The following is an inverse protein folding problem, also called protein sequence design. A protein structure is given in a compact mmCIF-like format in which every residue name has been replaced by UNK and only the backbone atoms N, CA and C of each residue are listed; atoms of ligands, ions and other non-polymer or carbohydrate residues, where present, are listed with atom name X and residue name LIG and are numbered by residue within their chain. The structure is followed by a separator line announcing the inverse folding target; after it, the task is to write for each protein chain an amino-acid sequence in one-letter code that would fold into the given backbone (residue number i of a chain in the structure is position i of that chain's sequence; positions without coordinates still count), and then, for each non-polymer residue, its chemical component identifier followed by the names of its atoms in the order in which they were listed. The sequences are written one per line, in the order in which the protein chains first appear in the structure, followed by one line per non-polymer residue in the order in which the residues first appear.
data_IF_797337818719
#
_entry.id   IF_797337818719
#
_cell.length_a   1.000
_cell.length_b   1.000
_cell.length_c   1.000
_cell.angle_alpha   90.00
_cell.angle_beta   90.00
_cell.angle_gamma   90.00
#
_symmetry.space_group_name_H-M   'P 1'
#
loop_
_entity.id
_entity.type
_entity.pdbx_description
1 polymer ?
#
# COMPACT_ATOMS: atom_id res chain seq x y z
N UNK A 1 56.71 68.51 -2.02
CA UNK A 1 55.13 68.74 -1.17
C UNK A 1 55.01 67.39 -1.18
N UNK A 2 54.05 66.49 -0.61
CA UNK A 2 53.40 65.33 -0.32
C UNK A 2 52.77 64.71 -1.43
N UNK A 3 52.93 63.54 -1.58
CA UNK A 3 52.41 61.99 -0.06
C UNK A 3 51.24 61.76 -0.32
N UNK A 4 50.54 60.89 -0.81
CA UNK A 4 50.22 59.77 -0.43
C UNK A 4 48.90 58.70 -1.42
N UNK A 5 48.34 57.75 -1.42
CA UNK A 5 49.12 56.63 -1.24
C UNK A 5 47.91 55.80 -1.58
N UNK A 6 48.09 54.73 -2.25
CA UNK A 6 47.27 53.38 -2.68
C UNK A 6 46.82 53.05 -1.41
N UNK A 7 45.38 52.69 -1.17
CA UNK A 7 45.14 52.04 -0.21
C UNK A 7 43.94 51.10 -1.36
N UNK A 8 44.41 49.71 -0.94
CA UNK A 8 43.80 48.29 -1.41
C UNK A 8 43.33 47.80 -0.24
N UNK A 9 42.14 47.41 0.03
CA UNK A 9 41.86 46.95 1.48
C UNK A 9 40.72 45.59 0.87
N UNK A 10 42.25 44.49 1.78
CA UNK A 10 41.61 43.18 1.04
C UNK A 10 41.46 42.59 2.98
N UNK A 11 39.71 42.46 2.24
CA UNK A 11 38.82 42.10 3.57
C UNK A 11 38.75 40.48 3.19
N UNK A 12 40.04 39.46 4.13
CA UNK A 12 39.63 38.86 4.53
C UNK A 12 38.73 37.98 5.21
N UNK A 13 37.83 37.23 4.17
CA UNK A 13 36.36 36.21 4.66
C UNK A 13 37.31 35.00 5.25
N UNK A 14 37.35 35.12 6.53
CA UNK A 14 37.68 34.07 7.43
C UNK A 14 36.35 33.44 7.67
N UNK A 15 36.44 32.28 7.04
CA UNK A 15 34.58 31.18 7.08
C UNK A 15 35.21 30.06 8.25
N UNK A 16 34.72 30.27 9.79
CA UNK A 16 34.71 29.51 10.67
C UNK A 16 33.79 28.34 10.45
N UNK A 17 34.35 27.44 10.01
CA UNK A 17 33.77 25.84 10.08
C UNK A 17 33.28 25.79 11.62
N UNK A 18 32.04 26.31 12.14
CA UNK A 18 31.61 25.63 13.50
C UNK A 18 30.74 24.15 13.22
N UNK A 19 32.13 23.18 13.74
CA UNK A 19 32.01 21.71 13.95
C UNK A 19 30.63 21.43 14.93
N UNK A 20 29.88 21.23 14.48
CA UNK A 20 28.14 21.33 15.25
C UNK A 20 28.86 19.39 15.85
N UNK A 21 29.06 20.25 16.70
CA UNK A 21 28.93 18.34 17.73
C UNK A 21 27.59 18.13 18.43
N UNK A 22 27.06 17.63 17.06
CA UNK A 22 25.77 16.37 17.14
C UNK A 22 25.51 16.06 18.86
N UNK A 23 25.05 16.51 19.90
CA UNK A 23 24.92 16.35 21.04
C UNK A 23 23.73 14.74 20.79
N UNK A 24 24.52 13.87 21.60
CA UNK A 24 23.80 12.15 21.30
C UNK A 24 22.86 12.02 22.71
N UNK A 25 21.52 13.02 22.41
CA UNK A 25 20.61 12.68 23.22
C UNK A 25 20.57 10.89 22.88
N UNK A 26 20.41 10.95 24.47
CA UNK A 26 19.83 9.03 24.96
C UNK A 26 18.81 8.73 24.35
N UNK A 27 18.14 9.01 23.42
CA UNK A 27 17.29 8.22 22.72
C UNK A 27 17.03 6.94 22.65
N UNK A 28 16.25 6.23 23.56
CA UNK A 28 16.03 4.61 23.26
C UNK A 28 15.31 4.43 22.34
N UNK A 29 16.66 3.93 21.23
CA UNK A 29 16.45 3.05 20.07
C UNK A 29 14.65 2.62 19.96
N UNK A 30 14.07 3.05 18.65
CA UNK A 30 12.77 2.73 18.12
C UNK A 30 12.58 0.82 17.56
N UNK A 31 13.99 0.84 16.85
CA UNK A 31 13.89 -0.16 16.66
C UNK A 31 15.25 -0.88 16.40
N UNK A 32 16.05 -1.95 16.26
CA UNK A 32 17.14 -2.57 16.06
C UNK A 32 16.87 -3.53 14.48
N UNK A 33 17.32 -3.11 13.25
CA UNK A 33 17.27 -3.62 12.27
C UNK A 33 17.90 -4.53 11.92
N UNK A 34 18.12 -5.91 11.74
CA UNK A 34 19.25 -6.61 10.82
C UNK A 34 19.07 -6.29 9.70
N UNK A 35 20.09 -5.89 8.83
CA UNK A 35 20.37 -5.60 7.78
C UNK A 35 19.96 -7.00 7.02
N UNK A 36 20.61 -7.99 7.51
CA UNK A 36 20.42 -8.97 6.47
C UNK A 36 20.67 -10.55 7.31
N UNK A 37 18.99 -10.97 7.58
CA UNK A 37 18.91 -11.93 8.51
C UNK A 37 19.89 -13.26 8.12
N UNK A 38 19.80 -13.07 6.70
CA UNK A 38 20.22 -14.18 5.83
C UNK A 38 21.72 -14.91 5.80
N UNK A 39 22.53 -13.73 6.17
CA UNK A 39 23.67 -13.39 6.70
C UNK A 39 24.56 -12.91 7.40
N UNK A 40 23.84 -13.31 8.63
CA UNK A 40 24.70 -13.12 10.14
C UNK A 40 25.57 -12.86 9.96
N UNK A 41 26.43 -11.47 10.88
CA UNK A 41 27.66 -11.06 10.96
C UNK A 41 28.52 -10.41 9.95
N UNK A 42 27.92 -10.37 8.43
CA UNK A 42 28.20 -9.86 7.34
C UNK A 42 28.04 -8.20 7.52
N UNK A 43 27.02 -8.07 8.25
CA UNK A 43 26.20 -6.36 8.20
C UNK A 43 26.29 -6.09 9.39
N UNK A 44 26.68 -4.84 9.66
CA UNK A 44 26.00 -4.48 11.00
C UNK A 44 24.53 -4.01 11.18
N UNK A 45 23.69 -4.57 11.83
CA UNK A 45 22.21 -4.22 12.60
C UNK A 45 22.34 -2.44 12.21
N UNK A 46 20.88 -2.21 12.55
CA UNK A 46 21.39 -0.87 11.85
C UNK A 46 19.80 -0.27 12.92
N UNK A 47 20.81 0.80 13.73
CA UNK A 47 19.65 1.64 15.22
C UNK A 47 18.71 2.49 14.21
N UNK A 48 17.48 2.42 14.46
CA UNK A 48 16.77 3.30 14.37
C UNK A 48 16.30 4.46 15.47
N UNK A 49 16.56 5.31 15.36
CA UNK A 49 16.32 6.16 16.71
C UNK A 49 15.38 7.05 16.59
N UNK A 50 14.69 7.22 15.22
CA UNK A 50 13.79 8.59 14.50
C UNK A 50 12.68 7.66 13.89
N UNK A 51 11.11 8.09 13.99
CA UNK A 51 10.22 7.47 12.79
C UNK A 51 10.89 8.71 11.82
N UNK A 52 10.39 8.27 10.09
CA UNK A 52 11.06 8.66 8.81
C UNK A 52 12.74 8.11 8.43
N UNK A 53 13.24 7.77 9.36
CA UNK A 53 14.59 7.25 9.17
C UNK A 53 14.80 6.85 8.05
N UNK A 54 15.92 6.79 7.16
CA UNK A 54 16.53 6.06 5.93
C UNK A 54 17.38 4.92 6.35
N UNK A 55 16.59 3.40 5.93
CA UNK A 55 17.56 2.16 6.37
C UNK A 55 17.63 1.79 5.45
N UNK A 56 18.25 1.01 5.15
CA UNK A 56 18.71 0.34 3.75
C UNK A 56 19.20 -1.66 4.61
N UNK A 57 18.41 -1.91 3.88
CA UNK A 57 18.22 -3.55 4.02
C UNK A 57 18.69 -4.62 2.59
N UNK A 58 18.76 -5.68 3.15
CA UNK A 58 18.52 -6.99 2.20
C UNK A 58 17.14 -7.17 1.51
N UNK A 59 16.65 -7.44 0.04
CA UNK A 59 15.48 -8.12 -0.03
C UNK A 59 15.48 -9.25 -1.06
N UNK A 60 14.96 -10.19 -0.96
CA UNK A 60 15.13 -10.79 -1.59
C UNK A 60 14.79 -10.63 -3.36
N UNK A 61 15.73 -11.03 -4.43
CA UNK A 61 15.58 -10.27 -5.70
C UNK A 61 15.17 -11.58 -6.94
N UNK A 62 15.89 -12.41 -6.38
CA UNK A 62 15.44 -14.31 -7.55
C UNK A 62 16.02 -15.47 -7.00
N UNK A 63 15.37 -15.84 -7.20
CA UNK A 63 15.96 -17.54 -6.76
C UNK A 63 16.20 -18.28 -7.77
N UNK A 64 17.43 -18.29 -8.14
CA UNK A 64 18.02 -18.86 -9.50
C UNK A 64 18.49 -20.43 -8.92
N UNK A 65 18.54 -21.28 -10.16
CA UNK A 65 18.49 -22.52 -9.82
C UNK A 65 20.33 -23.12 -10.27
N UNK A 66 21.68 -22.82 -9.23
CA UNK A 66 22.69 -23.07 -9.55
C UNK A 66 22.88 -24.34 -9.20
N UNK A 67 23.66 -25.31 -9.75
CA UNK A 67 23.55 -26.85 -9.51
C UNK A 67 22.99 -27.94 -9.03
N UNK A 68 21.64 -27.75 -9.62
CA UNK A 68 20.37 -28.43 -9.00
C UNK A 68 19.70 -27.50 -7.57
N UNK A 69 20.59 -26.63 -6.88
CA UNK A 69 19.78 -25.89 -5.55
C UNK A 69 19.01 -25.04 -6.23
N UNK A 70 18.08 -24.49 -5.49
CA UNK A 70 17.20 -22.94 -5.54
C UNK A 70 18.50 -22.00 -5.01
N UNK A 71 19.06 -21.14 -5.15
CA UNK A 71 19.80 -19.93 -3.88
C UNK A 71 18.92 -18.97 -4.50
N UNK A 72 18.50 -18.28 -3.45
CA UNK A 72 17.51 -16.69 -3.13
C UNK A 72 18.97 -15.55 -2.92
N UNK A 73 19.28 -15.02 -3.61
CA UNK A 73 19.86 -13.56 -3.92
C UNK A 73 19.16 -12.74 -3.05
N UNK A 74 20.28 -12.18 -2.08
CA UNK A 74 19.66 -10.77 -1.21
C UNK A 74 20.69 -9.70 -1.65
N UNK A 75 20.55 -8.65 -2.63
CA UNK A 75 21.42 -7.64 -2.48
C UNK A 75 20.66 -6.73 -1.55
N UNK A 76 21.29 -5.91 -0.88
CA UNK A 76 21.11 -4.49 -0.48
C UNK A 76 19.65 -3.57 -1.30
N UNK A 77 18.69 -3.79 -1.06
CA UNK A 77 17.99 -2.53 -1.34
C UNK A 77 18.49 -1.35 -1.18
N UNK A 78 17.75 -0.28 -2.42
CA UNK A 78 18.22 1.11 -2.06
C UNK A 78 17.17 1.74 -0.65
N UNK A 79 17.58 2.48 -0.19
CA UNK A 79 17.46 2.89 1.14
C UNK A 79 15.70 3.24 1.27
N UNK A 80 14.77 2.53 2.25
CA UNK A 80 13.44 2.87 2.26
C UNK A 80 13.60 3.67 3.76
N UNK A 81 12.09 4.09 3.92
CA UNK A 81 12.20 5.46 4.67
C UNK A 81 11.60 4.25 6.09
N UNK A 82 11.83 4.54 7.22
CA UNK A 82 11.56 3.10 8.15
C UNK A 82 10.22 4.21 8.90
N UNK A 83 9.25 3.46 9.17
CA UNK A 83 8.17 4.21 10.02
C UNK A 83 7.72 2.75 11.45
N UNK A 84 7.54 3.32 12.33
CA UNK A 84 6.77 2.04 13.32
C UNK A 84 5.07 2.51 13.73
N UNK A 85 4.55 2.31 12.93
CA UNK A 85 3.24 3.33 13.40
C UNK A 85 2.20 2.13 13.47
N UNK A 86 0.68 2.34 14.15
CA UNK A 86 -0.08 1.90 14.40
C UNK A 86 -1.12 2.14 14.18
N UNK A 87 -1.91 1.86 12.72
CA UNK A 87 -3.19 2.66 11.96
C UNK A 87 -4.31 1.71 12.47
N UNK A 88 -5.31 2.41 11.68
CA UNK A 88 -6.63 1.52 11.85
C UNK A 88 -6.89 1.04 10.07
N UNK A 89 -7.27 -0.55 9.93
CA UNK A 89 -7.22 -0.67 8.71
C UNK A 89 -8.29 -1.96 8.63
N UNK A 90 -8.76 -2.71 7.08
CA UNK A 90 -9.41 -3.31 6.99
C UNK A 90 -10.83 -3.16 7.24
N UNK A 91 -11.13 -2.04 7.32
CA UNK A 91 -12.44 -1.75 7.42
C UNK A 91 -13.54 -2.54 6.49
N UNK A 92 -14.45 -2.61 7.36
CA UNK A 92 -15.42 -3.73 6.85
C UNK A 92 -16.61 -3.06 6.37
N UNK A 93 -17.17 -1.66 6.63
CA UNK A 93 -18.41 -1.40 7.04
C UNK A 93 -18.66 -1.16 8.15
N UNK A 94 -18.78 -1.90 9.50
CA UNK A 94 -18.95 -1.79 10.50
C UNK A 94 -17.64 -1.81 11.62
N UNK A 95 -16.89 -2.70 11.06
CA UNK A 95 -15.46 -2.79 12.40
C UNK A 95 -14.18 -2.51 11.43
N UNK A 96 -13.18 -2.06 12.22
CA UNK A 96 -11.85 -1.86 12.02
C UNK A 96 -10.63 -2.57 12.88
N UNK A 97 -9.39 -2.92 11.84
CA UNK A 97 -8.87 -3.69 12.95
C UNK A 97 -7.10 -2.65 13.11
N UNK A 98 -6.60 -2.97 13.90
CA UNK A 98 -5.26 -2.54 13.77
C UNK A 98 -4.03 -3.03 13.33
N UNK A 99 -3.42 -2.09 12.52
CA UNK A 99 -2.06 -2.65 11.38
C UNK A 99 -1.20 -1.57 11.82
N UNK A 100 0.24 -2.54 12.15
CA UNK A 100 1.34 -2.06 12.21
C UNK A 100 2.19 -1.60 10.91
N UNK A 101 2.43 -0.16 10.39
CA UNK A 101 3.44 -0.14 9.59
C UNK A 101 4.31 -0.09 10.09
N UNK A 102 5.59 -0.33 8.93
CA UNK A 102 6.78 -0.62 8.96
C UNK A 102 7.51 0.14 8.15
N UNK A 103 7.29 0.24 6.84
CA UNK A 103 7.60 1.62 6.15
C UNK A 103 6.59 2.23 5.27
N UNK A 104 7.19 3.40 4.82
CA UNK A 104 6.31 4.47 3.58
C UNK A 104 5.88 3.44 2.75
N UNK A 105 6.32 2.44 2.21
CA UNK A 105 5.94 2.16 0.62
C UNK A 105 4.88 0.95 1.27
N UNK A 106 5.08 0.75 1.96
CA UNK A 106 3.78 -0.48 2.68
C UNK A 106 2.51 -0.31 2.43
N UNK A 107 1.90 -1.52 1.82
CA UNK A 107 0.34 -1.16 1.52
C UNK A 107 -0.46 -1.30 2.19
N UNK A 108 -1.45 -0.53 2.72
CA UNK A 108 -2.62 -0.57 3.54
C UNK A 108 -3.56 -1.32 2.94
N UNK A 109 -4.76 -2.30 3.43
CA UNK A 109 -5.64 -2.28 3.38
C UNK A 109 -6.43 -1.51 4.00
N UNK A 110 -7.31 -0.74 3.51
CA UNK A 110 -7.66 0.53 4.02
C UNK A 110 -9.29 -0.03 4.13
N UNK A 111 -10.11 -0.85 3.78
CA UNK A 111 -11.46 -0.97 2.88
C UNK A 111 -11.74 -2.30 2.46
N UNK A 112 -12.61 -3.32 2.54
CA UNK A 112 -13.03 -4.56 2.20
C UNK A 112 -14.77 -4.48 2.02
N UNK A 113 -14.96 -4.99 1.44
CA UNK A 113 -16.61 -4.67 0.72
C UNK A 113 -16.68 -6.01 0.51
N UNK A 114 -18.31 -6.39 0.34
CA UNK A 114 -18.88 -7.51 -0.36
C UNK A 114 -19.93 -7.51 -0.82
N UNK A 115 -19.98 -7.54 -1.87
CA UNK A 115 -21.23 -7.45 -2.58
C UNK A 115 -21.98 -8.43 -3.28
N UNK A 116 -23.14 -8.83 -3.63
CA UNK A 116 -23.84 -10.28 -4.24
C UNK A 116 -24.66 -9.10 -4.94
N UNK A 117 -24.57 -9.46 -6.13
CA UNK A 117 -25.30 -9.33 -7.86
C UNK A 117 -26.25 -10.78 -7.81
N UNK A 118 -27.56 -10.40 -8.01
CA UNK A 118 -28.80 -11.16 -8.41
C UNK A 118 -28.86 -11.10 -9.56
N UNK A 119 -28.93 -12.15 -10.51
CA UNK A 119 -29.09 -12.04 -11.77
C UNK A 119 -30.24 -13.33 -11.82
N UNK A 120 -31.08 -12.99 -12.74
CA UNK A 120 -32.64 -13.25 -13.21
C UNK A 120 -32.44 -14.16 -15.01
N UNK A 121 -32.09 -15.13 -15.03
CA UNK A 121 -32.11 -15.38 -16.16
C UNK A 121 -33.44 -16.06 -16.84
N UNK A 122 -34.00 -15.80 -18.24
CA UNK A 122 -35.11 -16.53 -18.39
C UNK A 122 -34.52 -17.65 -18.93
N UNK A 123 -35.64 -18.95 -18.83
CA UNK A 123 -35.48 -20.25 -19.36
C UNK A 123 -36.38 -20.37 -20.86
N UNK A 124 -36.60 -20.67 -21.75
CA UNK A 124 -37.57 -20.17 -22.57
C UNK A 124 -37.98 -21.79 -22.50
N UNK A 125 -39.32 -21.71 -23.14
CA UNK A 125 -40.20 -23.37 -22.67
C UNK A 125 -39.65 -23.43 -24.18
N UNK A 126 -39.14 -25.02 -23.71
CA UNK A 126 -38.91 -26.16 -24.36
C UNK A 126 -39.92 -27.48 -25.05
N UNK A 127 -40.48 -27.39 -26.33
CA UNK A 127 -41.22 -28.35 -26.52
C UNK A 127 -40.31 -29.55 -27.19
N UNK A 128 -40.70 -30.74 -26.57
CA UNK A 128 -39.90 -31.89 -26.49
C UNK A 128 -41.10 -33.25 -27.15
N UNK A 129 -40.30 -34.65 -28.39
CA UNK A 129 -41.47 -35.30 -28.34
C UNK A 129 -40.93 -36.72 -27.72
N UNK A 130 -41.75 -37.29 -26.55
CA UNK A 130 -41.61 -38.36 -25.85
C UNK A 130 -42.50 -39.18 -25.95
N UNK A 131 -42.00 -40.62 -26.48
CA UNK A 131 -42.92 -41.71 -26.68
C UNK A 131 -44.29 -41.03 -27.47
N UNK A 132 -43.77 -40.28 -28.75
CA UNK A 132 -44.79 -40.28 -29.63
C UNK A 132 -45.35 -38.92 -29.15
N UNK A 133 -46.13 -38.48 -27.58
CA UNK A 133 -46.61 -37.14 -27.45
C UNK A 133 -45.98 -36.10 -27.52
N UNK A 134 -46.45 -34.92 -27.83
CA UNK A 134 -45.36 -33.46 -27.76
C UNK A 134 -45.70 -32.86 -25.83
N UNK A 135 -44.69 -32.97 -25.07
CA UNK A 135 -44.45 -32.50 -23.85
C UNK A 135 -43.93 -30.97 -24.03
N UNK A 136 -44.95 -29.89 -23.50
CA UNK A 136 -44.40 -28.99 -23.59
C UNK A 136 -43.86 -28.39 -21.94
N UNK A 137 -42.29 -27.56 -21.77
CA UNK A 137 -42.13 -27.50 -20.45
C UNK A 137 -42.15 -25.81 -21.00
N UNK A 138 -42.88 -25.38 -19.47
CA UNK A 138 -43.06 -23.94 -19.37
C UNK A 138 -42.13 -23.42 -19.29
N UNK A 139 -42.02 -21.85 -20.00
CA UNK A 139 -41.04 -20.93 -19.62
C UNK A 139 -40.98 -20.96 -17.96
N UNK A 140 -39.66 -20.54 -17.74
CA UNK A 140 -39.41 -20.52 -16.07
C UNK A 140 -38.05 -19.59 -16.17
N UNK A 141 -37.34 -19.27 -14.74
CA UNK A 141 -37.22 -17.90 -15.02
C UNK A 141 -35.77 -18.79 -13.85
N UNK A 142 -34.33 -18.29 -13.77
CA UNK A 142 -33.37 -19.34 -12.80
C UNK A 142 -32.98 -17.79 -12.14
N UNK A 143 -32.80 -17.64 -10.96
CA UNK A 143 -32.06 -16.87 -10.17
C UNK A 143 -30.67 -17.07 -10.05
N UNK A 144 -29.42 -16.81 -10.35
CA UNK A 144 -27.90 -16.69 -9.92
C UNK A 144 -27.61 -15.68 -9.04
N UNK A 145 -26.76 -16.48 -8.11
CA UNK A 145 -25.84 -15.24 -7.00
C UNK A 145 -24.73 -15.18 -7.43
N UNK A 146 -24.42 -13.66 -7.69
CA UNK A 146 -22.68 -13.66 -7.74
C UNK A 146 -21.92 -12.78 -6.85
N UNK A 147 -21.48 -13.24 -6.07
CA UNK A 147 -20.59 -12.74 -4.89
C UNK A 147 -19.51 -12.06 -5.54
N UNK A 148 -19.75 -10.94 -5.17
CA UNK A 148 -17.58 -10.11 -5.69
C UNK A 148 -17.05 -9.40 -3.93
N UNK A 149 -15.53 -10.15 -3.58
CA UNK A 149 -15.17 -9.21 -2.31
C UNK A 149 -14.42 -8.21 -3.13
N UNK A 150 -14.47 -6.72 -3.07
CA UNK A 150 -13.62 -5.68 -2.85
C UNK A 150 -12.26 -5.44 -2.25
N UNK A 151 -11.15 -5.45 -2.53
CA UNK A 151 -10.64 -4.55 -1.52
C UNK A 151 -9.82 -3.30 -1.83
N UNK A 152 -10.01 -2.51 -1.15
CA UNK A 152 -9.36 -1.34 -1.26
C UNK A 152 -8.43 -1.09 -0.82
N UNK A 153 -6.72 -0.76 -1.28
CA UNK A 153 -5.85 -0.76 -0.75
C UNK A 153 -4.88 0.72 -0.94
N UNK A 154 -3.79 1.10 -0.49
CA UNK A 154 -3.22 2.23 -0.67
C UNK A 154 -2.22 2.07 -0.11
N UNK A 155 -0.92 2.77 -0.53
CA UNK A 155 0.74 2.49 -0.07
C UNK A 155 0.37 3.74 1.38
N UNK A 156 0.93 3.15 2.42
CA UNK A 156 0.84 3.78 3.69
C UNK A 156 1.20 5.87 3.57
N UNK A 157 2.10 6.28 2.52
CA UNK A 157 2.03 7.68 2.45
C UNK A 157 0.90 8.01 1.71
N UNK A 158 0.10 7.30 0.93
CA UNK A 158 -1.41 7.66 -0.03
C UNK A 158 -2.37 7.40 0.92
N UNK A 159 -2.57 7.21 2.11
CA UNK A 159 -3.58 6.74 2.79
C UNK A 159 -3.94 8.19 3.43
N UNK A 160 -4.80 8.61 3.25
CA UNK A 160 -5.99 10.04 3.38
C UNK A 160 -6.93 9.86 4.57
N UNK A 161 -7.07 10.98 4.91
CA UNK A 161 -8.47 11.01 5.68
C UNK A 161 -9.66 10.37 4.80
N UNK A 162 -9.80 9.85 4.02
CA UNK A 162 -11.20 9.32 3.22
C UNK A 162 -10.50 7.84 3.02
N UNK A 163 -9.39 7.28 3.45
CA UNK A 163 -8.75 5.97 3.18
C UNK A 163 -9.94 5.03 3.77
N UNK A 164 -10.18 5.25 5.25
CA UNK A 164 -10.85 4.81 6.81
C UNK A 164 -11.42 5.66 7.27
N UNK A 165 -12.63 5.71 7.68
CA UNK A 165 -13.50 6.28 8.41
C UNK A 165 -12.94 6.70 9.61
N UNK A 166 -13.22 7.90 10.02
CA UNK A 166 -12.50 8.17 11.60
C UNK A 166 -11.00 8.23 11.60
N UNK A 167 -10.11 7.90 10.56
CA UNK A 167 -8.71 8.18 10.44
C UNK A 167 -8.05 9.73 9.75
N UNK A 168 -7.67 10.05 10.20
CA UNK A 168 -6.95 11.48 10.20
C UNK A 168 -5.95 11.64 9.04
N UNK A 169 -5.78 10.28 8.68
CA UNK A 169 -4.87 9.51 6.98
C UNK A 169 -3.39 9.63 7.84
N UNK A 170 -2.20 9.28 7.18
CA UNK A 170 -0.81 9.29 7.64
C UNK A 170 -0.40 10.67 8.24
N UNK A 171 -0.61 11.83 7.40
CA UNK A 171 -0.22 13.09 7.95
C UNK A 171 0.84 13.76 6.59
N UNK A 172 1.38 12.44 5.60
CA UNK A 172 1.75 12.61 4.52
C UNK A 172 1.55 12.61 3.65
N UNK A 173 0.40 12.13 3.21
CA UNK A 173 -0.13 11.88 1.72
C UNK A 173 -0.59 13.40 1.57
N UNK A 174 0.47 14.09 0.57
CA UNK A 174 0.28 14.83 -0.74
C UNK A 174 -1.05 15.09 -1.31
N UNK A 175 -1.19 13.85 -2.16
CA UNK A 175 -2.59 13.58 -3.15
C UNK A 175 -3.61 13.58 -2.28
N UNK A 176 -3.98 13.61 -1.05
CA UNK A 176 -5.06 13.53 -0.21
C UNK A 176 -5.82 14.80 -0.08
N UNK A 177 -5.45 15.51 -0.30
CA UNK A 177 -5.98 17.19 -0.44
C UNK A 177 -7.43 17.31 -1.66
N UNK A 178 -8.46 18.70 -0.73
CA UNK A 178 -9.12 18.99 -1.63
C UNK A 178 -8.74 20.12 -3.13
N UNK A 179 -8.67 19.18 -4.19
CA UNK A 179 -8.93 19.34 -5.41
C UNK A 179 -10.28 20.37 -6.01
N UNK A 180 -10.44 21.52 -6.14
CA UNK A 180 -11.80 22.07 -7.11
C UNK A 180 -12.90 21.77 -6.15
N UNK A 181 -12.94 21.77 -4.69
CA UNK A 181 -14.34 21.49 -3.77
C UNK A 181 -14.72 19.94 -3.36
N UNK A 182 -13.44 19.21 -3.97
CA UNK A 182 -13.56 17.94 -4.35
C UNK A 182 -12.51 17.00 -3.26
N UNK A 183 -12.59 15.85 -2.64
CA UNK A 183 -12.36 15.32 -2.15
C UNK A 183 -12.18 14.19 -2.79
N UNK A 184 -10.51 13.51 -3.63
CA UNK A 184 -9.94 12.54 -4.08
C UNK A 184 -9.20 11.88 -3.23
N UNK A 185 -9.40 10.05 -3.30
CA UNK A 185 -7.97 9.00 -3.24
C UNK A 185 -7.88 8.32 -3.86
N UNK A 186 -6.45 7.70 -4.07
CA UNK A 186 -6.43 6.94 -5.35
C UNK A 186 -6.64 5.59 -4.28
N UNK A 187 -6.76 4.31 -4.68
CA UNK A 187 -6.77 3.11 -4.30
C UNK A 187 -6.64 2.25 -5.58
N UNK A 188 -5.53 1.17 -5.05
CA UNK A 188 -5.94 -0.04 -6.07
C UNK A 188 -6.68 -1.43 -5.39
N UNK A 189 -7.77 -1.45 -5.91
CA UNK A 189 -8.93 -1.88 -5.40
C UNK A 189 -9.08 -3.49 -6.61
N UNK A 190 -8.71 -4.24 -5.60
CA UNK A 190 -8.35 -6.03 -5.90
C UNK A 190 -10.43 -6.39 -5.82
N UNK A 191 -10.95 -6.53 -7.21
CA UNK A 191 -12.26 -7.18 -7.38
C UNK A 191 -11.93 -8.73 -7.30
N UNK A 192 -12.94 -9.44 -6.86
CA UNK A 192 -12.82 -10.53 -6.33
C UNK A 192 -13.92 -11.27 -7.27
N UNK A 193 -14.43 -12.23 -8.26
CA UNK A 193 -15.33 -12.63 -8.34
C UNK A 193 -15.28 -13.92 -8.00
N UNK A 194 -16.35 -14.56 -6.70
CA UNK A 194 -16.61 -15.75 -6.72
C UNK A 194 -17.35 -16.72 -7.75
N UNK A 195 -16.63 -18.32 -7.97
CA UNK A 195 -17.62 -18.60 -8.53
C UNK A 195 -17.95 -19.88 -8.05
N UNK A 196 -19.16 -20.57 -8.07
CA UNK A 196 -19.74 -21.75 -7.26
C UNK A 196 -19.11 -22.94 -7.88
N UNK A 197 -18.71 -23.80 -6.98
CA UNK A 197 -18.18 -25.16 -6.73
C UNK A 197 -16.87 -25.50 -8.00
N UNK A 198 -16.10 -25.97 -7.53
CA UNK A 198 -14.83 -26.37 -7.99
C UNK A 198 -14.06 -25.28 -8.88
N UNK A 199 -14.81 -24.26 -9.34
CA UNK A 199 -14.12 -23.18 -10.07
C UNK A 199 -13.07 -22.34 -9.67
N UNK A 200 -12.51 -21.86 -10.16
CA UNK A 200 -10.82 -20.84 -9.34
C UNK A 200 -11.53 -19.36 -9.14
N UNK A 201 -11.63 -18.54 -8.23
CA UNK A 201 -11.69 -17.44 -7.90
C UNK A 201 -10.98 -16.58 -9.16
N UNK A 202 -11.58 -16.02 -9.74
CA UNK A 202 -10.83 -15.08 -10.51
C UNK A 202 -10.48 -13.20 -9.75
N UNK A 203 -9.25 -12.75 -9.88
CA UNK A 203 -9.33 -11.57 -9.13
C UNK A 203 -8.65 -10.82 -9.93
N UNK A 204 -9.41 -9.45 -10.14
CA UNK A 204 -8.57 -8.16 -11.20
C UNK A 204 -8.17 -6.96 -10.17
N UNK A 205 -6.89 -6.25 -10.42
CA UNK A 205 -6.37 -5.32 -9.41
C UNK A 205 -6.46 -4.43 -10.46
N UNK A 206 -6.91 -3.41 -10.27
CA UNK A 206 -7.23 -1.83 -11.26
C UNK A 206 -7.13 -0.75 -9.94
N UNK A 207 -6.32 0.36 -10.68
CA UNK A 207 -6.53 1.73 -9.97
C UNK A 207 -7.89 2.62 -10.11
N UNK A 208 -8.25 3.03 -8.90
CA UNK A 208 -10.30 3.67 -8.69
C UNK A 208 -9.49 4.80 -8.03
N UNK A 209 -10.07 6.12 -8.45
CA UNK A 209 -10.18 7.54 -7.12
C UNK A 209 -11.45 7.55 -6.84
N UNK A 210 -11.45 7.18 -5.63
CA UNK A 210 -12.55 7.45 -4.81
C UNK A 210 -13.00 8.69 -4.55
N UNK A 211 -14.09 8.91 -4.75
CA UNK A 211 -14.73 10.25 -3.94
C UNK A 211 -15.93 10.20 -3.06
N UNK A 212 -15.81 11.02 -2.19
CA UNK A 212 -16.56 10.83 -0.79
C UNK A 212 -17.97 11.02 -0.88
N UNK A 213 -18.35 12.14 -2.18
CA UNK A 213 -19.49 12.31 -1.78
C UNK A 213 -20.75 11.16 -1.70
N UNK A 214 -20.47 9.95 -2.49
CA UNK A 214 -20.83 9.07 -2.93
C UNK A 214 -21.48 7.87 -2.28
N UNK A 215 -21.21 8.49 -0.81
CA UNK A 215 -20.93 7.44 0.53
C UNK A 215 -21.55 8.02 1.70
N UNK A 216 -22.48 8.88 1.38
CA UNK A 216 -23.37 9.20 2.65
C UNK A 216 -24.48 9.32 2.60
#
# INVERSE_FOLDING_TARGET
MTIATKLLVLLSLTCSATAAAAAKKNHKPLAIIDVCPQKEGRWPNVTVTSQYQPVTYCVPTSTEMKNGHWKTHYPLKSTSVFVSTVIPCKYNGKTEQKCTVTTTDEEVLCRKTKTTVTTEVPVPAKTQKVSGSMITKSASTITKYKTIDYKYNAQYTHVGIMAIPGYQGCGICTECHWHNGVRTQGFNVTECHWRTRNAKTICTTYSEDGIWDLFR
#
